data_IF_691769018281
#
_entry.id   IF_691769018281
#
_cell.length_a   1.000
_cell.length_b   1.000
_cell.length_c   1.000
_cell.angle_alpha   90.00
_cell.angle_beta   90.00
_cell.angle_gamma   90.00
#
_symmetry.space_group_name_H-M   'P 1'
#
loop_
_entity.id
_entity.type
_entity.pdbx_description
1 polymer ?
#
# COMPACT_ATOMS: atom_id res chain seq x y z
N UNK A 1 18.82 -10.66 -3.38
CA UNK A 1 17.92 -10.33 -3.43
C UNK A 1 17.25 -9.78 -3.40
N UNK A 2 16.97 -9.94 -3.32
CA UNK A 2 16.07 -9.84 -3.28
C UNK A 2 14.84 -9.50 -2.93
N UNK A 3 13.81 -9.01 -3.78
CA UNK A 3 12.75 -8.58 -3.01
C UNK A 3 11.69 -10.13 -3.52
N UNK A 4 12.32 -11.08 -3.76
CA UNK A 4 11.34 -12.44 -3.77
C UNK A 4 10.95 -13.14 -2.67
N UNK A 5 9.90 -13.42 -2.96
CA UNK A 5 9.15 -14.14 -1.15
C UNK A 5 8.31 -12.49 -0.08
N UNK A 6 8.88 -11.61 -0.68
CA UNK A 6 8.00 -10.39 0.15
C UNK A 6 6.72 -10.74 -0.22
N UNK A 7 5.64 -9.74 1.10
CA UNK A 7 4.59 -10.60 0.02
C UNK A 7 4.04 -8.64 0.57
N UNK A 8 3.54 -8.03 -0.34
CA UNK A 8 2.71 -6.92 -0.50
C UNK A 8 1.00 -6.64 -1.37
N UNK A 9 0.00 -6.04 0.03
CA UNK A 9 -0.80 -6.06 -0.39
C UNK A 9 -0.91 -4.57 -0.83
N UNK A 10 -2.32 -4.49 -1.92
CA UNK A 10 -1.97 -2.92 -2.42
C UNK A 10 -3.37 -2.77 -2.26
N UNK A 11 -3.52 -1.55 -2.09
CA UNK A 11 -5.56 -0.81 -1.73
C UNK A 11 -5.18 0.18 -2.51
N UNK A 12 -5.87 -0.21 -3.39
CA UNK A 12 -6.86 1.02 -4.34
C UNK A 12 -7.63 0.73 -5.60
N UNK A 13 -8.99 2.04 -5.11
CA UNK A 13 -9.76 1.25 -5.76
C UNK A 13 -10.00 2.04 -7.18
N UNK A 14 -8.71 2.30 -7.94
CA UNK A 14 -8.83 2.17 -9.11
C UNK A 14 -8.47 1.06 -9.84
N UNK A 15 -9.22 0.38 -10.71
CA UNK A 15 -8.55 -1.04 -11.32
C UNK A 15 -7.36 -0.96 -11.80
N UNK A 16 -7.09 -0.22 -13.31
CA UNK A 16 -6.17 0.41 -13.84
C UNK A 16 -4.88 -0.13 -12.47
N UNK A 17 -4.64 1.16 -11.52
CA UNK A 17 -3.76 1.13 -10.60
C UNK A 17 -3.27 -0.43 -10.40
N UNK A 18 -4.22 -0.39 -9.18
CA UNK A 18 -4.10 -2.20 -9.32
C UNK A 18 -3.38 -3.07 -10.33
N UNK A 19 -3.98 -3.03 -11.45
CA UNK A 19 -3.21 -4.09 -12.12
C UNK A 19 -1.93 -3.09 -12.91
N UNK A 20 -1.21 -1.90 -12.66
CA UNK A 20 -0.27 -1.71 -12.74
C UNK A 20 0.61 -1.77 -11.73
N UNK A 21 0.28 -1.32 -10.87
CA UNK A 21 1.51 -2.26 -9.47
C UNK A 21 1.24 -3.77 -9.19
N UNK A 22 0.59 -4.38 -9.37
CA UNK A 22 0.32 -5.72 -9.11
C UNK A 22 1.43 -6.62 -10.29
N UNK A 23 1.28 -5.94 -11.60
CA UNK A 23 2.51 -6.61 -12.94
C UNK A 23 4.07 -5.80 -12.57
N UNK A 24 3.59 -4.44 -11.90
CA UNK A 24 5.29 -3.96 -11.69
C UNK A 24 5.76 -4.79 -10.18
N UNK A 25 5.18 -4.68 -9.42
CA UNK A 25 5.38 -5.40 -8.21
C UNK A 25 5.72 -6.64 -8.40
N UNK A 26 5.10 -7.85 -9.41
CA UNK A 26 5.38 -8.91 -9.62
C UNK A 26 6.61 -8.97 -10.50
N UNK A 27 6.53 -8.40 -11.27
CA UNK A 27 7.97 -8.20 -12.41
C UNK A 27 9.26 -7.90 -11.31
N UNK A 28 8.93 -7.25 -10.55
CA UNK A 28 10.02 -6.72 -9.31
C UNK A 28 10.40 -7.94 -8.23
N UNK A 29 9.63 -8.87 -8.73
CA UNK A 29 9.74 -10.22 -7.71
C UNK A 29 9.02 -10.58 -6.42
N UNK A 30 8.31 -9.67 -5.84
CA UNK A 30 7.42 -9.56 -5.23
C UNK A 30 5.72 -10.10 -4.77
N UNK A 31 5.34 -10.89 -3.76
CA UNK A 31 4.05 -11.78 -4.01
C UNK A 31 3.04 -10.86 -3.99
N UNK A 32 2.28 -10.28 -4.74
CA UNK A 32 1.30 -9.24 -4.61
C UNK A 32 0.26 -9.74 -4.09
N UNK A 33 -1.07 -9.52 -3.68
CA UNK A 33 -2.48 -9.05 -3.27
C UNK A 33 -2.84 -7.55 -3.63
N UNK A 34 -4.37 -7.34 -4.24
CA UNK A 34 -4.94 -6.18 -4.49
C UNK A 34 -6.42 -6.53 -3.80
N UNK A 35 -6.47 -4.98 -3.25
CA UNK A 35 -7.79 -4.83 -2.85
C UNK A 35 -8.32 -3.68 -3.11
N UNK A 36 -9.32 -3.22 -3.12
CA UNK A 36 -10.30 -2.16 -3.58
C UNK A 36 -10.85 -1.32 -2.56
N UNK A 37 -10.20 -1.26 -1.49
CA UNK A 37 -10.96 -0.61 -0.60
C UNK A 37 -10.01 -1.09 0.67
N UNK A 38 -10.43 -0.02 2.01
CA UNK A 38 -9.60 -0.28 3.65
C UNK A 38 -10.41 -1.54 4.21
N UNK A 39 -11.65 -1.75 3.60
CA UNK A 39 -12.25 -2.63 4.69
C UNK A 39 -11.50 -4.34 4.23
N UNK A 40 -11.67 -4.78 3.00
CA UNK A 40 -11.07 -5.55 2.40
C UNK A 40 -9.60 -5.83 3.04
N UNK A 41 -8.67 -4.39 3.10
CA UNK A 41 -7.38 -4.43 3.21
C UNK A 41 -7.13 -4.80 5.00
N UNK A 42 -8.03 -4.44 5.81
CA UNK A 42 -8.16 -5.19 6.89
C UNK A 42 -8.32 -6.34 7.19
N UNK A 43 -9.19 -6.92 6.47
CA UNK A 43 -9.78 -8.33 6.95
C UNK A 43 -8.04 -9.10 6.56
N UNK A 44 -7.62 -8.60 4.93
CA UNK A 44 -6.52 -9.47 4.61
C UNK A 44 -5.08 -8.84 5.56
N UNK A 45 -4.75 -7.91 6.27
CA UNK A 45 -3.99 -7.67 7.37
C UNK A 45 -4.05 -8.55 8.56
N UNK A 46 -5.32 -8.54 8.84
CA UNK A 46 -5.47 -9.40 10.36
C UNK A 46 -5.22 -10.78 10.51
N UNK A 47 -5.37 -11.22 8.76
CA UNK A 47 -5.28 -12.90 9.28
C UNK A 47 -4.21 -13.24 8.01
N UNK A 48 -3.27 -12.49 7.38
CA UNK A 48 -2.31 -13.06 6.71
C UNK A 48 -1.31 -12.34 7.11
N UNK A 49 0.44 -12.70 6.59
CA UNK A 49 1.49 -12.49 6.72
C UNK A 49 1.69 -11.38 5.91
N UNK A 50 1.76 -10.07 5.90
CA UNK A 50 1.93 -9.22 4.60
C UNK A 50 3.47 -8.60 5.31
N UNK A 51 4.15 -7.96 4.25
CA UNK A 51 5.66 -7.34 5.27
C UNK A 51 5.71 -5.84 4.44
N UNK A 52 4.39 -5.46 3.81
CA UNK A 52 4.54 -4.33 3.03
C UNK A 52 3.12 -3.80 2.35
N UNK A 53 2.57 -2.76 2.97
CA UNK A 53 0.93 -2.20 2.25
C UNK A 53 1.45 -1.22 1.39
N UNK A 54 0.45 -1.01 0.64
CA UNK A 54 0.57 0.03 -0.32
C UNK A 54 -0.81 0.16 -0.61
N UNK A 55 -0.86 1.94 0.01
CA UNK A 55 -2.79 2.42 -0.06
C UNK A 55 -2.65 3.39 -0.97
N UNK A 56 -3.89 4.14 -1.97
CA UNK A 56 -4.13 5.35 -2.53
C UNK A 56 -4.74 6.04 -1.13
N UNK A 57 -4.63 7.05 -1.23
CA UNK A 57 -5.17 8.33 -0.17
C UNK A 57 -7.09 8.26 -0.94
N UNK A 58 -7.58 8.17 -1.97
CA UNK A 58 -8.69 8.44 -2.10
C UNK A 58 -9.19 6.80 -2.67
N UNK A 59 -9.90 6.36 -1.62
CA UNK A 59 -11.10 5.24 -1.64
C UNK A 59 -12.15 5.57 -1.01
N UNK A 60 -13.56 4.51 -1.18
CA UNK A 60 -15.12 4.73 -1.29
C UNK A 60 -14.87 4.29 0.42
N UNK A 61 -15.78 4.94 1.19
CA UNK A 61 -15.55 4.95 2.86
C UNK A 61 -14.40 5.12 3.86
N UNK A 62 -13.29 5.15 3.08
CA UNK A 62 -12.61 4.83 4.32
C UNK A 62 -11.33 5.59 3.52
N UNK A 63 -10.63 6.45 3.70
CA UNK A 63 -9.36 6.63 2.83
C UNK A 63 -8.29 5.86 3.15
N UNK A 64 -7.10 6.43 2.86
CA UNK A 64 -5.80 5.67 3.25
C UNK A 64 -5.16 6.12 4.46
N UNK A 65 -5.19 6.98 5.07
CA UNK A 65 -4.57 7.99 6.05
C UNK A 65 -6.05 7.00 7.13
N UNK A 66 -7.15 6.94 6.90
CA UNK A 66 -7.76 6.11 8.13
C UNK A 66 -7.61 4.72 7.66
N UNK A 67 -7.42 3.97 6.78
CA UNK A 67 -6.97 2.73 6.68
C UNK A 67 -5.78 2.84 7.28
N UNK A 68 -4.52 3.21 7.50
CA UNK A 68 -3.55 3.01 8.16
C UNK A 68 -3.35 3.60 9.43
N UNK A 69 -3.90 3.96 10.02
CA UNK A 69 -4.41 4.57 11.53
C UNK A 69 -4.53 3.16 11.88
N UNK A 70 -5.93 2.14 11.44
CA UNK A 70 -6.85 1.18 11.82
C UNK A 70 -5.48 0.44 11.66
N UNK A 71 -4.57 0.20 10.78
CA UNK A 71 -3.34 -1.49 10.90
C UNK A 71 -2.27 -0.76 11.41
N UNK A 72 -2.03 0.34 11.97
CA UNK A 72 -1.13 0.63 13.11
C UNK A 72 -1.52 -0.02 14.65
N UNK A 73 -2.81 0.20 14.79
CA UNK A 73 -3.12 -0.61 15.77
C UNK A 73 -3.18 -2.28 15.68
N UNK A 74 -3.56 -2.75 15.10
CA UNK A 74 -3.03 -4.26 14.67
C UNK A 74 -1.63 -4.57 14.31
N UNK A 75 -1.08 -3.79 13.55
CA UNK A 75 0.15 -4.31 13.17
C UNK A 75 1.51 -3.38 13.22
N UNK A 76 2.05 -3.15 14.05
CA UNK A 76 3.07 -2.03 14.31
C UNK A 76 4.40 -1.92 13.49
N UNK A 77 4.45 -3.54 13.21
CA UNK A 77 6.25 -3.05 12.20
C UNK A 77 5.59 -3.26 10.98
N UNK A 78 4.69 -3.53 10.73
CA UNK A 78 4.07 -3.25 8.59
C UNK A 78 4.85 -2.22 8.06
N UNK A 79 5.47 -2.65 7.20
CA UNK A 79 6.05 -1.19 6.45
C UNK A 79 4.70 -0.78 5.36
N UNK A 80 4.55 0.66 5.73
CA UNK A 80 3.68 1.28 5.00
C UNK A 80 3.44 2.27 4.10
N UNK A 81 3.30 2.07 2.85
CA UNK A 81 3.78 3.01 1.67
C UNK A 81 2.35 3.88 1.48
N UNK A 82 1.93 5.31 1.31
CA UNK A 82 1.11 6.21 0.83
C UNK A 82 1.40 6.65 -0.50
N UNK A 83 0.37 6.67 -1.12
CA UNK A 83 0.39 6.97 -2.54
C UNK A 83 -1.27 8.33 -2.78
N UNK A 84 -0.51 9.40 -3.28
CA UNK A 84 -1.73 10.41 -3.60
C UNK A 84 -0.92 11.53 -4.57
N UNK A 85 -2.07 11.81 -5.53
CA UNK A 85 -2.31 12.57 -6.76
C UNK A 85 -1.68 14.00 -5.91
N UNK A 86 -2.37 14.14 -4.54
CA UNK A 86 -2.14 15.37 -4.42
C UNK A 86 -1.52 15.43 -2.86
N UNK A 87 -1.99 16.54 -2.10
CA UNK A 87 -0.55 16.84 -0.63
C UNK A 87 -0.93 16.27 0.06
N UNK A 88 -1.28 14.75 0.55
CA UNK A 88 -1.39 14.44 1.74
C UNK A 88 -0.27 13.71 2.35
N UNK A 89 0.72 13.95 1.95
CA UNK A 89 2.16 13.46 2.53
C UNK A 89 2.61 13.37 4.09
N UNK A 90 2.04 14.59 4.88
CA UNK A 90 2.01 14.82 6.11
C UNK A 90 0.91 14.19 6.64
N UNK A 91 0.46 14.49 6.16
CA UNK A 91 -1.16 13.08 6.79
C UNK A 91 -0.89 11.64 6.83
N UNK A 92 -0.47 11.22 5.67
CA UNK A 92 0.13 10.07 5.95
C UNK A 92 1.36 9.65 6.89
N UNK A 93 2.40 10.33 6.69
CA UNK A 93 3.26 10.49 7.79
C UNK A 93 2.70 10.28 8.87
N UNK A 94 2.19 11.16 9.27
CA UNK A 94 1.65 11.56 11.16
C UNK A 94 0.75 10.21 10.91
N UNK A 95 -0.15 9.89 10.05
CA UNK A 95 -0.71 8.34 10.35
C UNK A 95 -0.13 7.24 10.92
N UNK A 96 1.50 6.82 10.36
CA UNK A 96 2.36 5.99 10.44
C UNK A 96 2.60 5.68 9.30
N UNK A 97 2.59 6.55 8.19
CA UNK A 97 3.44 5.23 6.84
C UNK A 97 4.94 5.36 7.21
N UNK A 98 5.66 4.56 6.52
CA UNK A 98 6.73 4.46 6.70
C UNK A 98 7.69 5.59 5.37
N UNK A 99 6.86 5.40 4.27
CA UNK A 99 6.93 6.46 2.88
C UNK A 99 5.73 7.03 2.80
N UNK A 100 5.90 8.28 1.71
CA UNK A 100 5.32 8.57 0.85
C UNK A 100 5.48 8.72 -1.23
N UNK A 101 4.83 8.07 -1.62
CA UNK A 101 5.07 8.20 -2.84
C UNK A 101 4.11 9.36 -3.76
N UNK A 102 4.56 10.12 -4.25
CA UNK A 102 3.76 10.91 -4.89
C UNK A 102 3.01 10.48 -6.61
N UNK A 103 2.01 10.81 -6.84
CA UNK A 103 1.36 9.87 -8.38
C UNK A 103 1.60 10.93 -9.24
N UNK A 104 2.08 11.04 -10.72
CA UNK A 104 2.71 10.01 -11.46
C UNK A 104 3.84 9.48 -10.27
N UNK A 105 4.31 8.42 -10.60
CA UNK A 105 5.52 7.81 -9.73
C UNK A 105 6.36 6.86 -10.88
N UNK A 106 7.70 7.41 -10.63
CA UNK A 106 8.75 6.60 -11.15
C UNK A 106 8.21 4.98 -10.95
N UNK A 107 8.39 3.65 -12.12
CA UNK A 107 8.33 2.39 -11.57
C UNK A 107 9.66 1.79 -10.72
N UNK A 108 10.51 2.90 -10.78
CA UNK A 108 12.08 2.73 -9.88
C UNK A 108 11.33 2.93 -8.97
N UNK A 109 10.42 3.43 -8.17
CA UNK A 109 10.09 4.03 -7.03
C UNK A 109 10.00 3.08 -6.05
N UNK A 110 9.20 1.61 -6.98
CA UNK A 110 8.75 0.42 -5.91
C UNK A 110 9.96 -0.50 -5.96
N UNK A 111 11.04 -0.63 -6.50
CA UNK A 111 12.30 -1.43 -7.07
C UNK A 111 12.83 -2.12 -5.31
N UNK A 112 12.78 -1.09 -5.09
CA UNK A 112 13.34 -1.97 -3.43
C UNK A 112 12.49 -1.07 -1.74
N UNK A 113 11.09 -1.33 -2.28
CA UNK A 113 10.50 -1.12 -0.87
C UNK A 113 10.41 -1.98 -0.03
#
# INVERSE_FOLDING_TARGET
MQANGRKVLVADDDTLIRKLLGDLLSFYGYDVDCVSNGKEAIALIETGSYDVLITDYMMPEMNGIELIKKVRDIKKSLAIIGMSASEEERGFLAAGANLFIAKPFSPYALKNI
#
